data_IF_720612981928
#
_entry.id   IF_720612981928
#
_cell.length_a   1.000
_cell.length_b   1.000
_cell.length_c   1.000
_cell.angle_alpha   90.00
_cell.angle_beta   90.00
_cell.angle_gamma   90.00
#
_symmetry.space_group_name_H-M   'P 1'
#
loop_
_entity.id
_entity.type
_entity.pdbx_description
1 polymer ?
#
# COMPACT_ATOMS: atom_id res chain seq x y z
N UNK A 1 12.15 -5.79 64.92
CA UNK A 1 11.06 -5.94 63.99
C UNK A 1 11.35 -4.75 63.32
N UNK A 2 11.49 -4.74 61.43
CA UNK A 2 11.09 -3.44 60.85
C UNK A 2 9.62 -3.38 60.29
N UNK A 3 9.61 -1.49 59.91
CA UNK A 3 8.59 -1.57 59.81
C UNK A 3 8.87 -1.12 58.24
N UNK A 4 7.89 -1.96 57.23
CA UNK A 4 7.87 -1.21 56.15
C UNK A 4 7.70 -0.02 55.58
N UNK A 5 8.17 1.34 55.36
CA UNK A 5 7.65 2.64 54.43
C UNK A 5 7.59 2.12 52.90
N UNK A 6 6.32 2.38 53.01
CA UNK A 6 5.77 2.25 51.58
C UNK A 6 5.05 3.52 51.29
N UNK A 7 5.73 4.48 50.97
CA UNK A 7 5.68 6.07 50.49
C UNK A 7 5.49 5.57 49.32
N UNK A 8 4.37 5.33 48.64
CA UNK A 8 3.97 5.31 47.17
C UNK A 8 3.90 6.71 46.59
N UNK A 9 4.77 7.59 46.09
CA UNK A 9 4.46 9.25 45.55
C UNK A 9 2.99 9.12 44.85
N UNK A 10 2.54 10.57 45.22
CA UNK A 10 0.97 10.75 44.83
C UNK A 10 1.18 11.23 43.62
N UNK A 11 1.61 11.01 42.19
CA UNK A 11 1.76 10.73 40.99
C UNK A 11 1.51 9.18 40.62
N UNK A 12 1.21 8.33 41.07
CA UNK A 12 1.10 7.07 40.40
C UNK A 12 -0.38 6.88 40.13
N UNK A 13 -1.20 7.85 39.84
CA UNK A 13 -2.73 7.68 39.04
C UNK A 13 -2.47 7.89 37.57
N UNK A 14 -2.48 6.77 37.03
CA UNK A 14 -2.31 7.31 36.05
C UNK A 14 -3.90 7.44 35.21
N UNK A 15 -4.22 8.73 34.96
CA UNK A 15 -5.22 9.22 34.70
C UNK A 15 -5.25 8.84 33.34
N UNK A 16 -6.18 8.09 33.23
CA UNK A 16 -6.05 7.85 30.87
C UNK A 16 -6.36 9.27 30.60
N UNK A 17 -5.51 9.71 30.03
CA UNK A 17 -5.59 10.92 29.25
C UNK A 17 -7.32 11.37 28.44
N UNK A 18 -7.76 12.00 28.68
CA UNK A 18 -9.19 12.56 28.61
C UNK A 18 -8.88 12.58 27.07
N UNK A 19 -9.73 11.65 26.46
CA UNK A 19 -9.36 12.04 24.51
C UNK A 19 -10.66 12.65 24.62
N UNK A 20 -9.81 13.79 23.60
CA UNK A 20 -9.86 14.92 23.23
C UNK A 20 -11.20 15.31 22.78
N UNK A 21 -12.71 15.59 23.20
CA UNK A 21 -13.69 15.84 23.47
C UNK A 21 -14.23 16.83 22.13
N UNK A 22 -13.44 17.39 21.79
CA UNK A 22 -13.02 18.13 20.46
C UNK A 22 -13.05 17.41 19.34
N UNK A 23 -12.41 16.25 19.56
CA UNK A 23 -12.12 15.82 18.12
C UNK A 23 -13.10 14.92 17.97
N UNK A 24 -13.97 13.91 18.84
CA UNK A 24 -15.09 13.44 18.93
C UNK A 24 -15.88 14.07 18.53
N UNK A 25 -16.42 15.51 19.05
CA UNK A 25 -17.24 16.72 18.48
C UNK A 25 -16.84 16.61 16.83
N UNK A 26 -15.63 17.00 16.54
CA UNK A 26 -15.19 17.13 15.21
C UNK A 26 -15.93 15.86 14.55
N UNK A 27 -15.33 14.90 14.44
CA UNK A 27 -15.65 13.71 14.29
C UNK A 27 -16.92 13.14 14.14
N UNK A 28 -17.77 13.44 15.11
CA UNK A 28 -19.19 13.44 14.70
C UNK A 28 -20.24 14.49 13.61
N UNK A 29 -19.39 15.80 13.78
CA UNK A 29 -19.94 16.70 13.29
C UNK A 29 -19.71 16.21 11.55
N UNK A 30 -18.48 15.44 11.21
CA UNK A 30 -18.50 15.33 9.74
C UNK A 30 -18.81 13.77 9.53
N UNK A 31 -19.18 13.30 10.26
CA UNK A 31 -20.19 12.19 10.32
C UNK A 31 -21.63 12.31 9.91
N UNK A 32 -22.17 13.12 10.52
CA UNK A 32 -23.49 13.61 10.79
C UNK A 32 -23.65 14.91 8.85
N UNK A 33 -22.73 15.50 8.68
CA UNK A 33 -22.54 16.16 7.92
C UNK A 33 -22.59 15.36 6.53
N UNK A 34 -21.69 14.33 6.64
CA UNK A 34 -21.02 12.83 5.27
C UNK A 34 -21.29 11.92 5.26
N UNK A 35 -21.74 11.34 6.37
CA UNK A 35 -21.64 9.68 7.02
C UNK A 35 -22.94 9.20 6.19
N UNK A 36 -24.01 9.66 6.21
CA UNK A 36 -25.42 9.37 4.75
C UNK A 36 -24.74 9.30 3.70
N UNK A 37 -24.24 10.05 3.47
CA UNK A 37 -23.56 9.98 1.50
C UNK A 37 -22.57 8.39 1.81
N UNK A 38 -22.06 8.13 2.43
CA UNK A 38 -20.54 6.66 2.88
C UNK A 38 -22.02 5.65 3.52
N UNK A 39 -22.68 5.71 4.43
CA UNK A 39 -23.79 4.85 4.46
C UNK A 39 -24.53 4.30 3.08
N UNK A 40 -24.77 5.43 2.83
CA UNK A 40 -25.65 5.06 1.01
C UNK A 40 -24.75 4.10 0.16
N UNK A 41 -23.59 4.26 0.15
CA UNK A 41 -22.22 4.11 -1.06
C UNK A 41 -21.92 2.76 -0.44
N UNK A 42 -21.67 2.61 1.21
CA UNK A 42 -21.54 1.57 1.32
C UNK A 42 -22.65 0.35 0.87
N UNK A 43 -24.24 0.63 1.69
CA UNK A 43 -25.00 0.04 1.33
C UNK A 43 -25.23 -0.62 0.21
N UNK A 44 -25.26 0.26 -1.01
CA UNK A 44 -24.97 -0.08 -2.36
C UNK A 44 -23.55 -0.79 -2.59
N UNK A 45 -22.73 -0.95 -2.38
CA UNK A 45 -21.51 -1.70 -2.65
C UNK A 45 -21.86 -2.98 -1.96
N UNK A 46 -22.33 -3.41 -1.00
CA UNK A 46 -23.35 -4.59 -0.23
C UNK A 46 -24.30 -5.36 -1.20
N UNK A 47 -25.33 -4.22 -1.65
CA UNK A 47 -26.09 -4.84 -2.58
C UNK A 47 -25.68 -5.25 -4.19
N UNK A 48 -24.70 -4.24 -4.43
CA UNK A 48 -23.96 -4.95 -5.49
C UNK A 48 -23.31 -5.99 -5.32
N UNK A 49 -22.18 -6.58 -4.49
CA UNK A 49 -21.61 -7.58 -3.64
C UNK A 49 -22.65 -8.70 -4.15
N UNK A 50 -24.07 -8.89 -3.65
CA UNK A 50 -24.82 -9.58 -3.23
C UNK A 50 -25.12 -9.98 -5.19
N UNK A 51 -25.59 -8.23 -5.53
CA UNK A 51 -25.72 -8.99 -7.09
C UNK A 51 -25.10 -9.92 -7.93
N UNK A 52 -23.30 -9.36 -7.76
CA UNK A 52 -22.66 -10.22 -8.39
C UNK A 52 -22.69 -11.21 -8.05
N UNK A 53 -22.46 -11.82 -6.78
CA UNK A 53 -22.30 -13.15 -6.21
C UNK A 53 -23.84 -13.31 -7.25
N UNK A 54 -24.66 -13.78 -7.11
CA UNK A 54 -26.28 -14.00 -7.54
C UNK A 54 -25.89 -14.21 -9.53
N UNK A 55 -25.27 -13.47 -9.73
CA UNK A 55 -24.41 -13.66 -11.08
C UNK A 55 -23.84 -14.31 -11.60
N UNK A 56 -22.90 -14.21 -10.61
CA UNK A 56 -21.81 -15.58 -10.88
C UNK A 56 -22.88 -16.95 -10.57
N UNK A 57 -23.37 -17.37 -9.75
CA UNK A 57 -24.14 -18.21 -9.16
C UNK A 57 -25.28 -18.91 -10.72
N UNK A 58 -25.70 -18.01 -10.77
CA UNK A 58 -26.52 -17.83 -12.09
C UNK A 58 -25.91 -18.30 -13.34
N UNK A 59 -25.01 -17.50 -13.54
CA UNK A 59 -23.85 -18.07 -14.74
C UNK A 59 -23.29 -19.45 -14.73
N UNK A 60 -22.87 -19.94 -13.49
CA UNK A 60 -21.98 -20.96 -13.04
C UNK A 60 -23.06 -22.16 -12.98
N UNK A 61 -24.43 -21.81 -13.18
CA UNK A 61 -25.29 -22.68 -13.07
C UNK A 61 -25.96 -22.94 -14.46
N UNK A 62 -25.43 -21.98 -15.25
CA UNK A 62 -26.30 -21.85 -16.73
C UNK A 62 -25.47 -23.09 -17.32
N UNK A 63 -26.10 -23.28 -18.44
CA UNK A 63 -25.97 -24.25 -19.64
C UNK A 63 -25.21 -23.19 -20.95
N UNK A 64 -24.26 -23.82 -21.46
CA UNK A 64 -23.48 -22.57 -22.50
C UNK A 64 -24.19 -22.28 -23.31
N UNK A 65 -25.65 -22.23 -23.54
CA UNK A 65 -26.69 -21.68 -24.20
C UNK A 65 -27.21 -20.52 -23.47
N UNK A 66 -27.63 -20.35 -22.03
CA UNK A 66 -28.09 -19.86 -21.37
C UNK A 66 -27.25 -18.46 -21.05
N UNK A 67 -25.88 -18.68 -21.33
CA UNK A 67 -24.46 -17.81 -20.74
C UNK A 67 -24.48 -16.99 -21.75
N UNK A 68 -24.58 -17.13 -23.12
CA UNK A 68 -25.11 -16.35 -24.21
C UNK A 68 -26.61 -15.40 -24.37
N UNK A 69 -27.51 -15.73 -23.85
CA UNK A 69 -28.61 -15.04 -23.33
C UNK A 69 -28.58 -13.99 -22.13
N UNK A 70 -28.06 -14.18 -20.68
CA UNK A 70 -27.85 -13.19 -20.26
C UNK A 70 -26.50 -12.36 -20.51
N UNK A 71 -25.64 -12.66 -21.42
CA UNK A 71 -24.65 -11.55 -21.84
C UNK A 71 -25.72 -10.59 -22.74
N UNK A 72 -26.58 -11.48 -23.82
CA UNK A 72 -27.22 -9.84 -24.94
C UNK A 72 -27.71 -9.49 -23.94
N UNK A 73 -28.59 -10.08 -22.99
CA UNK A 73 -29.64 -8.93 -22.02
C UNK A 73 -28.95 -8.05 -20.73
N UNK A 74 -27.55 -8.27 -20.60
CA UNK A 74 -26.38 -7.28 -19.74
C UNK A 74 -26.08 -6.39 -20.74
N UNK A 75 -25.80 -6.95 -21.97
CA UNK A 75 -25.64 -5.77 -23.31
C UNK A 75 -26.87 -4.64 -23.15
N UNK A 76 -27.83 -4.73 -23.23
CA UNK A 76 -29.48 -4.13 -23.50
C UNK A 76 -29.29 -3.65 -22.81
N UNK A 77 -29.33 -4.09 -21.17
CA UNK A 77 -28.91 -3.39 -19.82
C UNK A 77 -28.40 -1.77 -19.82
N UNK A 78 -27.48 -2.26 -20.28
CA UNK A 78 -26.67 -1.22 -20.39
C UNK A 78 -26.78 0.21 -21.77
N UNK A 79 -27.14 -0.70 -22.43
CA UNK A 79 -27.87 0.29 -23.26
C UNK A 79 -28.90 0.91 -23.29
N UNK A 80 -29.50 0.53 -22.03
CA UNK A 80 -31.09 1.19 -21.92
C UNK A 80 -30.44 2.13 -20.76
N UNK A 81 -29.58 1.86 -19.99
CA UNK A 81 -29.37 3.01 -18.36
C UNK A 81 -28.98 4.11 -18.58
N UNK A 82 -30.41 4.49 -18.81
CA UNK A 82 -30.21 6.25 -19.02
C UNK A 82 -30.01 6.63 -17.82
N UNK A 83 -29.94 6.04 -16.70
CA UNK A 83 -30.34 6.37 -15.18
C UNK A 83 -28.60 6.35 -14.25
N UNK A 84 -27.13 6.25 -15.04
CA UNK A 84 -26.42 6.42 -14.20
C UNK A 84 -25.76 8.05 -14.60
N UNK A 85 -26.77 8.83 -15.04
CA UNK A 85 -26.84 10.22 -15.61
C UNK A 85 -26.23 11.06 -14.34
N UNK A 86 -25.35 11.06 -13.28
CA UNK A 86 -25.20 11.72 -12.77
C UNK A 86 -24.11 12.78 -13.19
N UNK A 87 -23.98 14.09 -13.07
CA UNK A 87 -23.65 14.81 -13.83
C UNK A 87 -21.87 14.68 -14.21
N UNK A 88 -21.52 14.40 -12.58
CA UNK A 88 -20.09 13.69 -12.56
C UNK A 88 -19.83 12.63 -13.27
N UNK A 89 -20.74 11.96 -13.48
CA UNK A 89 -20.37 10.55 -14.36
C UNK A 89 -20.20 11.06 -16.14
N UNK A 90 -20.75 11.96 -16.07
CA UNK A 90 -20.78 12.28 -17.59
C UNK A 90 -20.15 13.15 -17.55
N UNK A 91 -18.99 14.27 -16.87
CA UNK A 91 -17.53 14.53 -16.81
C UNK A 91 -16.90 13.43 -16.68
N UNK A 92 -17.19 12.32 -16.03
CA UNK A 92 -15.90 11.05 -15.97
C UNK A 92 -15.92 10.43 -17.41
N UNK A 93 -17.14 10.60 -17.87
CA UNK A 93 -16.93 9.60 -19.46
C UNK A 93 -16.69 10.60 -20.50
N UNK A 94 -17.04 11.65 -20.59
CA UNK A 94 -15.93 13.08 -21.35
C UNK A 94 -14.46 13.01 -20.92
N UNK A 95 -13.90 12.96 -19.60
CA UNK A 95 -12.56 12.70 -19.39
C UNK A 95 -12.07 11.29 -20.14
N UNK A 96 -12.48 10.35 -19.81
CA UNK A 96 -12.16 9.00 -19.88
C UNK A 96 -12.47 8.83 -21.38
N UNK A 97 -12.94 9.50 -22.25
CA UNK A 97 -13.37 9.17 -23.89
C UNK A 97 -12.08 10.20 -24.12
N UNK A 98 -11.72 11.20 -23.86
CA UNK A 98 -11.05 12.48 -24.05
C UNK A 98 -9.55 11.47 -23.86
N UNK A 99 -9.27 10.47 -23.00
CA UNK A 99 -7.45 10.46 -22.77
C UNK A 99 -8.16 8.89 -23.24
N UNK A 100 -9.16 7.84 -23.80
CA UNK A 100 -8.80 6.81 -24.35
C UNK A 100 -7.77 6.18 -24.93
N UNK A 101 -7.13 6.86 -25.63
CA UNK A 101 -6.15 6.71 -26.29
C UNK A 101 -5.28 6.12 -25.38
N UNK A 102 -4.22 7.10 -24.89
CA UNK A 102 -3.78 7.06 -23.60
C UNK A 102 -3.53 5.66 -22.69
N UNK A 103 -5.19 5.88 -21.87
CA UNK A 103 -5.25 4.25 -21.26
C UNK A 103 -5.09 3.09 -21.77
N UNK A 104 -5.35 3.00 -23.76
CA UNK A 104 -5.49 1.97 -24.35
C UNK A 104 -3.69 1.55 -24.04
N UNK A 105 -3.13 2.32 -24.72
CA UNK A 105 -1.72 2.33 -24.30
C UNK A 105 -0.77 1.92 -23.11
N UNK A 106 -1.38 2.60 -22.04
CA UNK A 106 -1.15 2.20 -20.50
C UNK A 106 -1.57 0.38 -20.48
N UNK A 107 -2.74 -0.15 -20.61
CA UNK A 107 -3.28 -1.10 -20.73
C UNK A 107 -2.55 -1.99 -21.35
N UNK A 108 -2.08 -1.70 -23.04
CA UNK A 108 -1.30 -2.56 -23.65
C UNK A 108 0.30 -3.00 -22.77
N UNK A 109 0.87 -1.66 -22.60
CA UNK A 109 2.34 -2.14 -21.73
C UNK A 109 1.77 -2.57 -20.48
N UNK A 110 0.53 -2.95 -19.40
CA UNK A 110 0.81 -3.42 -18.52
C UNK A 110 0.35 -5.38 -18.75
N UNK A 111 -0.27 -5.32 -20.45
CA UNK A 111 -0.69 -6.33 -20.86
C UNK A 111 1.04 -7.22 -21.25
N UNK A 112 1.80 -6.88 -21.73
CA UNK A 112 2.84 -6.73 -21.82
C UNK A 112 3.62 -7.21 -21.13
N UNK A 113 3.75 -6.73 -20.13
CA UNK A 113 4.49 -6.65 -18.83
C UNK A 113 3.88 -8.08 -18.36
N UNK A 114 2.20 -8.44 -18.04
CA UNK A 114 1.74 -9.76 -17.68
C UNK A 114 2.59 -10.51 -18.81
N UNK A 115 2.18 -10.92 -19.96
CA UNK A 115 3.07 -11.96 -20.78
C UNK A 115 4.22 -11.95 -20.53
N UNK A 116 5.19 -11.00 -20.50
CA UNK A 116 6.57 -11.44 -20.11
C UNK A 116 6.75 -12.09 -18.80
N UNK A 117 5.35 -12.13 -17.46
CA UNK A 117 6.20 -12.66 -16.39
C UNK A 117 6.72 -11.31 -15.61
N UNK A 118 7.21 -10.12 -15.72
CA UNK A 118 7.74 -9.17 -15.34
C UNK A 118 6.43 -8.33 -14.36
N UNK A 119 5.12 -8.48 -14.77
CA UNK A 119 3.98 -7.83 -14.11
C UNK A 119 4.09 -9.08 -12.47
N UNK A 120 4.07 -9.82 -12.30
CA UNK A 120 4.03 -10.60 -10.98
C UNK A 120 5.45 -10.03 -10.23
N UNK A 121 6.22 -10.53 -10.64
CA UNK A 121 7.72 -9.90 -10.15
C UNK A 121 7.66 -8.84 -9.56
N UNK A 122 7.29 -7.63 -10.07
CA UNK A 122 6.84 -6.46 -9.55
C UNK A 122 6.14 -6.08 -8.47
N UNK A 123 4.51 -6.82 -8.84
CA UNK A 123 3.58 -7.40 -7.66
C UNK A 123 4.21 -7.95 -6.35
N UNK A 124 5.32 -9.04 -6.34
CA UNK A 124 5.78 -9.37 -5.33
C UNK A 124 6.79 -8.43 -5.02
N UNK A 125 7.41 -7.64 -5.22
CA UNK A 125 8.57 -6.74 -5.34
C UNK A 125 7.42 -5.33 -4.07
N UNK A 126 6.69 -4.82 -4.97
CA UNK A 126 5.82 -4.26 -4.39
C UNK A 126 5.34 -4.37 -3.36
N UNK A 127 4.81 -5.76 -3.27
CA UNK A 127 4.25 -6.22 -2.24
C UNK A 127 5.27 -6.44 -0.77
N UNK A 128 5.96 -6.88 -1.24
CA UNK A 128 7.80 -7.02 -0.17
C UNK A 128 7.96 -5.00 0.18
N UNK A 129 7.59 -4.20 -0.03
CA UNK A 129 8.39 -2.93 0.16
C UNK A 129 6.50 -2.49 0.91
N UNK A 130 5.74 -2.93 0.72
CA UNK A 130 4.45 -2.28 1.44
C UNK A 130 4.44 -2.73 2.90
N UNK A 131 4.75 -4.29 3.08
CA UNK A 131 5.02 -4.56 3.96
C UNK A 131 6.28 -3.80 4.93
N UNK A 132 7.06 -3.11 4.55
CA UNK A 132 7.90 -2.56 5.03
C UNK A 132 7.60 -0.79 5.38
N UNK A 133 7.02 -0.96 6.73
CA UNK A 133 7.00 -0.09 7.26
C UNK A 133 8.45 1.28 6.96
N UNK A 134 8.96 1.55 6.07
CA UNK A 134 9.70 2.47 5.88
C UNK A 134 9.37 3.71 5.27
N UNK A 135 10.20 4.47 6.30
CA UNK A 135 9.70 5.88 5.81
C UNK A 135 10.30 6.44 5.11
N UNK A 136 10.10 7.80 4.45
CA UNK A 136 11.57 8.69 3.17
C UNK A 136 13.18 8.23 3.79
N UNK A 137 13.23 8.41 5.38
CA UNK A 137 15.07 8.45 5.47
C UNK A 137 15.18 7.09 5.42
N UNK A 138 14.56 6.51 5.87
CA UNK A 138 14.65 4.81 5.59
C UNK A 138 14.90 4.20 4.49
N UNK A 139 13.92 4.56 3.22
CA UNK A 139 13.75 4.68 1.53
C UNK A 139 14.89 4.98 1.07
N UNK A 140 15.38 6.36 1.37
CA UNK A 140 16.68 7.28 1.00
C UNK A 140 17.87 6.46 1.19
N UNK A 141 17.77 5.81 2.30
CA UNK A 141 19.05 5.13 3.12
C UNK A 141 19.31 3.79 2.57
N UNK A 142 18.39 3.13 2.20
CA UNK A 142 18.41 1.98 1.46
C UNK A 142 18.52 2.01 -0.38
N UNK A 143 18.34 3.38 -0.31
CA UNK A 143 18.81 3.30 -1.84
C UNK A 143 20.04 4.15 -2.76
N UNK A 144 20.63 4.52 -1.34
CA UNK A 144 22.42 4.92 -0.74
C UNK A 144 23.03 3.58 -1.06
N UNK A 145 22.30 2.40 -0.31
CA UNK A 145 23.12 1.27 0.08
C UNK A 145 23.36 0.59 -1.60
N UNK A 146 21.82 0.27 -2.19
CA UNK A 146 21.75 -0.49 -3.47
C UNK A 146 22.56 0.40 -4.52
N UNK A 147 22.79 1.42 -4.30
CA UNK A 147 23.60 2.17 -5.20
C UNK A 147 25.14 1.98 -4.88
N UNK A 148 25.37 2.00 -3.92
CA UNK A 148 26.79 1.33 -3.26
C UNK A 148 27.08 -0.19 -4.09
N UNK A 149 26.28 -1.22 -3.73
CA UNK A 149 26.11 -2.29 -4.22
C UNK A 149 26.29 -2.13 -5.85
N UNK A 150 25.62 -1.46 -6.38
CA UNK A 150 26.03 -1.54 -7.98
C UNK A 150 27.29 -1.42 -8.37
N UNK A 151 27.96 -0.17 -7.64
CA UNK A 151 29.17 0.67 -7.86
C UNK A 151 30.08 -0.38 -7.38
N UNK A 152 29.71 -1.37 -6.79
CA UNK A 152 30.73 -2.54 -6.09
C UNK A 152 30.64 -3.31 -7.48
N UNK A 153 29.70 -4.09 -8.25
CA UNK A 153 29.65 -4.69 -9.01
C UNK A 153 30.02 -4.44 -10.11
N UNK A 154 30.00 -2.98 -10.52
CA UNK A 154 30.81 -2.46 -11.81
C UNK A 154 31.67 -2.18 -11.70
N UNK A 155 32.48 -1.57 -10.72
CA UNK A 155 33.94 -0.78 -10.65
C UNK A 155 35.13 -1.90 -9.69
N UNK A 156 34.48 -3.25 -9.03
CA UNK A 156 35.08 -3.90 -8.44
C UNK A 156 36.35 -4.60 -9.03
N UNK A 157 37.51 -4.01 -8.87
CA UNK A 157 38.83 -4.98 -9.29
C UNK A 157 39.33 -5.74 -7.97
N UNK A 158 40.14 -6.98 -8.45
CA UNK A 158 40.24 -8.37 -7.56
C UNK A 158 41.67 -7.08 -6.81
N UNK A 159 41.62 -6.82 -5.39
CA UNK A 159 42.46 -6.36 -4.48
C UNK A 159 43.26 -7.29 -3.59
N UNK A 160 44.31 -6.79 -3.56
CA UNK A 160 45.55 -8.31 -2.98
C UNK A 160 45.12 -7.79 -1.51
N UNK A 161 45.81 -8.74 -0.84
CA UNK A 161 45.51 -8.45 0.58
C UNK A 161 46.32 -7.50 1.55
N UNK A 162 46.75 -7.09 1.27
CA UNK A 162 47.67 -5.42 1.42
C UNK A 162 46.84 -4.80 1.26
N UNK A 163 46.42 -4.41 -0.02
CA UNK A 163 45.18 -3.16 -0.55
C UNK A 163 44.06 -3.30 0.40
N UNK A 164 42.92 -4.72 0.55
CA UNK A 164 42.15 -5.03 1.47
C UNK A 164 42.47 -4.49 3.14
N UNK A 165 43.96 -4.18 3.48
CA UNK A 165 44.12 -4.04 4.59
C UNK A 165 44.15 -2.80 4.94
N UNK A 166 44.73 -2.12 4.22
CA UNK A 166 44.79 -0.91 3.38
C UNK A 166 43.34 -0.07 3.47
N UNK A 167 42.71 -0.66 2.77
CA UNK A 167 41.05 0.20 2.19
C UNK A 167 40.18 0.04 3.95
N UNK A 168 40.27 -0.71 4.84
CA UNK A 168 39.88 -1.21 5.88
C UNK A 168 40.17 -0.28 6.85
N UNK A 169 41.28 0.68 7.15
CA UNK A 169 42.23 1.71 8.11
C UNK A 169 41.32 2.56 7.16
N UNK A 170 40.66 3.00 5.77
CA UNK A 170 40.16 3.98 5.40
C UNK A 170 39.36 5.01 5.84
N UNK A 171 39.31 6.61 5.77
CA UNK A 171 38.01 7.02 6.72
C UNK A 171 36.96 6.91 6.44
N UNK A 172 37.08 6.58 4.72
CA UNK A 172 35.39 6.25 4.33
C UNK A 172 34.89 4.49 5.09
N UNK A 173 35.89 3.51 5.08
CA UNK A 173 35.52 2.69 5.67
C UNK A 173 35.61 2.53 6.94
N UNK A 174 36.12 3.15 7.73
CA UNK A 174 35.89 3.55 9.01
C UNK A 174 34.23 4.09 9.30
N UNK A 175 33.93 5.23 8.31
CA UNK A 175 32.61 5.74 8.24
C UNK A 175 31.69 4.90 8.18
N UNK A 176 31.67 4.07 6.72
CA UNK A 176 30.87 2.75 6.50
C UNK A 176 30.60 1.39 7.86
N UNK A 177 31.79 1.26 8.41
CA UNK A 177 31.59 0.45 9.63
C UNK A 177 30.93 0.99 10.32
N UNK A 178 31.64 2.42 11.51
CA UNK A 178 30.44 3.23 11.85
C UNK A 178 29.05 2.84 12.26
N UNK A 179 28.42 3.45 10.18
CA UNK A 179 26.88 3.07 10.17
C UNK A 179 26.33 1.78 10.50
N UNK A 180 27.11 0.80 9.86
CA UNK A 180 26.35 -0.62 10.64
C UNK A 180 26.97 -0.91 12.03
N UNK A 181 27.85 -0.85 12.70
CA UNK A 181 28.08 -0.89 14.37
C UNK A 181 26.45 -0.49 14.45
N UNK A 182 25.47 1.14 14.33
CA UNK A 182 24.44 1.56 14.62
C UNK A 182 23.55 1.04 14.56
N UNK A 183 23.32 0.54 13.43
CA UNK A 183 22.46 -0.52 12.68
C UNK A 183 22.03 -1.61 13.46
N UNK A 184 23.36 -2.32 13.81
CA UNK A 184 23.89 -3.80 14.67
C UNK A 184 23.06 -3.29 16.45
N UNK A 185 23.28 -2.24 16.44
CA UNK A 185 22.91 -1.53 17.89
C UNK A 185 21.42 -1.45 18.02
N UNK A 186 21.05 -0.89 16.69
CA UNK A 186 19.32 -0.48 16.71
C UNK A 186 18.93 -1.97 16.95
N UNK A 187 19.48 -2.76 16.04
CA UNK A 187 18.76 -4.35 15.97
C UNK A 187 18.54 -5.06 16.86
N UNK A 188 19.74 -4.66 18.06
CA UNK A 188 19.88 -5.25 19.30
C UNK A 188 19.27 -5.11 20.58
N UNK A 189 18.34 -3.75 20.25
CA UNK A 189 17.40 -3.08 20.85
C UNK A 189 15.86 -3.00 20.86
N UNK A 190 15.88 -3.44 19.77
CA UNK A 190 14.47 -4.12 19.05
C UNK A 190 14.26 -5.20 19.15
N UNK A 191 15.03 -6.42 19.22
CA UNK A 191 15.16 -8.02 19.99
C UNK A 191 15.41 -8.35 21.19
N UNK A 192 15.60 -7.85 22.04
CA UNK A 192 15.83 -7.89 23.53
C UNK A 192 14.47 -6.90 24.24
#
# INVERSE_FOLDING_TARGET
MAQPVRDVPEGATNIEPERPQEGEEALRSVLEEYGGDYADAAEYTDELENVLETAILVIASADDEEVDYVTESVVTLVEAGDAISNEGTVTLAESFGENSGEFADLLDDVIELKKSGQLDALLDLAATFSALEADETTANALNDVLGAVGDAEEESESMGLFGAMRAMSGSDARAGLGYVVEILKGLGRRTN
#
